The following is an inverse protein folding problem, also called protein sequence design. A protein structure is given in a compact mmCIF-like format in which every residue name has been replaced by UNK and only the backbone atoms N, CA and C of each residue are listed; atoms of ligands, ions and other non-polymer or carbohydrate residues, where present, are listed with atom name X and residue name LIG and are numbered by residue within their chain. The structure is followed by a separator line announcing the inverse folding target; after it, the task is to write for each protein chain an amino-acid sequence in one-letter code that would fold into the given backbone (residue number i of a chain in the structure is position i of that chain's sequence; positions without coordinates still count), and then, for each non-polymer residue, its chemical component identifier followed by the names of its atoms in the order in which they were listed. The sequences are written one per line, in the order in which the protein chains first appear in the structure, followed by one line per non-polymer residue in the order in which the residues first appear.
data_IF_419733046676
#
_entry.id   IF_419733046676
#
_cell.length_a   1.000
_cell.length_b   1.000
_cell.length_c   1.000
_cell.angle_alpha   90.00
_cell.angle_beta   90.00
_cell.angle_gamma   90.00
#
_symmetry.space_group_name_H-M   'P 1'
#
loop_
_entity.id
_entity.type
_entity.pdbx_description
1 polymer ?
#
# COMPACT_ATOMS: atom_id res chain seq x y z
N UNK A 1 17.81 -32.02 13.53
CA UNK A 1 17.65 -32.97 11.75
C UNK A 1 18.94 -34.19 12.43
N UNK A 2 19.56 -34.37 13.70
CA UNK A 2 19.86 -35.13 13.86
C UNK A 2 19.14 -36.36 14.75
N UNK A 3 18.11 -36.47 14.58
CA UNK A 3 17.07 -37.48 14.89
C UNK A 3 16.39 -38.18 13.34
N UNK A 4 16.94 -37.82 12.69
CA UNK A 4 16.49 -38.00 10.97
C UNK A 4 17.86 -38.57 10.02
N UNK A 5 17.91 -40.05 10.44
CA UNK A 5 19.45 -40.39 9.27
C UNK A 5 18.64 -40.29 8.13
N UNK A 6 17.90 -40.64 7.75
CA UNK A 6 17.39 -40.55 6.06
C UNK A 6 16.85 -39.01 5.85
N UNK A 7 17.25 -38.05 6.30
CA UNK A 7 16.86 -36.39 5.91
C UNK A 7 18.36 -35.94 5.77
N UNK A 8 18.45 -35.62 4.41
CA UNK A 8 19.70 -34.20 3.99
C UNK A 8 19.30 -33.13 4.49
N UNK A 9 19.97 -32.22 4.80
CA UNK A 9 19.79 -30.45 5.15
C UNK A 9 20.46 -30.24 3.81
N UNK A 10 19.52 -29.62 3.33
CA UNK A 10 20.46 -28.68 1.91
C UNK A 10 20.25 -27.18 2.01
N UNK A 11 18.89 -26.57 2.53
CA UNK A 11 18.76 -25.16 2.61
C UNK A 11 18.02 -24.70 3.44
N UNK A 12 18.19 -23.84 4.31
CA UNK A 12 17.60 -23.14 5.73
C UNK A 12 16.29 -22.59 5.15
N UNK A 13 15.84 -22.20 3.79
CA UNK A 13 14.64 -21.90 2.90
C UNK A 13 14.35 -22.41 1.56
N UNK A 14 13.80 -23.19 1.74
CA UNK A 14 12.97 -23.72 0.40
C UNK A 14 12.48 -22.95 -0.76
N UNK A 15 12.17 -21.28 -0.30
CA UNK A 15 11.54 -20.41 -1.16
C UNK A 15 9.94 -20.32 -1.06
N UNK A 16 9.70 -21.94 -0.13
CA UNK A 16 7.89 -21.72 0.21
C UNK A 16 7.10 -21.39 0.81
N UNK A 17 8.12 -20.20 1.13
CA UNK A 17 7.15 -18.69 2.05
C UNK A 17 7.44 -17.43 0.69
N UNK A 18 5.90 -16.98 1.22
CA UNK A 18 5.44 -16.28 0.10
C UNK A 18 6.38 -14.59 0.51
N UNK A 19 7.34 -14.57 1.46
CA UNK A 19 7.99 -13.22 1.72
C UNK A 19 8.94 -12.53 0.52
N UNK A 20 8.36 -11.43 0.34
CA UNK A 20 8.82 -10.39 -0.70
C UNK A 20 8.57 -10.85 -1.95
N UNK A 21 7.41 -11.13 -2.29
CA UNK A 21 6.84 -12.10 -3.18
C UNK A 21 5.24 -11.53 -3.57
N UNK A 22 5.59 -11.58 -5.39
CA UNK A 22 3.34 -10.90 -5.55
C UNK A 22 3.17 -12.37 -5.37
N UNK A 23 2.45 -12.63 -4.45
CA UNK A 23 1.36 -13.82 -3.74
C UNK A 23 -0.26 -13.37 -3.66
N UNK A 24 -0.90 -14.70 -4.21
CA UNK A 24 -2.27 -14.25 -4.34
C UNK A 24 -2.03 -14.26 -1.85
N UNK A 25 -1.39 -15.41 -1.57
CA UNK A 25 -1.38 -15.37 0.26
C UNK A 25 -1.48 -14.38 0.76
N UNK A 26 -0.18 -13.45 0.50
CA UNK A 26 -0.58 -11.91 1.26
C UNK A 26 -1.43 -11.40 0.89
N UNK A 27 -2.32 -11.56 -0.32
CA UNK A 27 -3.81 -10.51 -0.74
C UNK A 27 -4.56 -11.04 0.45
N UNK A 28 -4.95 -12.87 0.83
CA UNK A 28 -5.52 -13.30 1.05
C UNK A 28 -5.75 -13.39 2.55
N UNK A 29 -4.22 -13.61 3.31
CA UNK A 29 -4.14 -14.46 4.53
C UNK A 29 -3.24 -13.43 5.54
N UNK A 30 -2.92 -12.25 4.58
CA UNK A 30 -2.37 -11.24 5.30
C UNK A 30 -0.98 -11.30 5.31
N UNK A 31 0.44 -10.73 5.16
CA UNK A 31 1.38 -10.21 6.09
C UNK A 31 1.70 -9.56 6.48
N UNK A 32 2.07 -9.49 7.98
CA UNK A 32 2.07 -8.27 9.27
C UNK A 32 0.68 -7.56 9.43
N UNK A 33 0.57 -6.16 8.76
CA UNK A 33 -0.62 -5.42 9.44
C UNK A 33 -1.78 -5.28 7.67
N UNK A 34 -2.64 -5.90 8.16
CA UNK A 34 -4.22 -5.11 7.05
C UNK A 34 -4.55 -4.33 7.64
N UNK A 35 -4.23 -2.83 6.53
CA UNK A 35 -4.60 -1.77 7.04
C UNK A 35 -5.70 -1.20 6.02
N UNK A 36 -7.10 -0.57 6.53
CA UNK A 36 -7.56 0.25 5.53
C UNK A 36 -7.82 1.79 5.90
N UNK A 37 -7.90 2.44 4.77
CA UNK A 37 -7.55 4.09 5.44
C UNK A 37 -8.83 4.72 4.22
N UNK A 38 -9.98 5.29 4.81
CA UNK A 38 -10.81 5.71 3.86
C UNK A 38 -11.08 7.33 3.65
N UNK A 39 -11.46 8.07 2.76
CA UNK A 39 -12.48 9.31 3.44
C UNK A 39 -13.62 9.81 2.29
N UNK A 40 -14.00 10.24 2.73
CA UNK A 40 -15.68 11.09 1.94
C UNK A 40 -14.87 12.72 1.50
N UNK A 41 -15.07 12.64 0.14
CA UNK A 41 -14.59 14.02 -0.34
C UNK A 41 -15.88 14.14 -0.72
N UNK A 42 -16.33 15.70 -0.66
CA UNK A 42 -17.09 15.84 -1.39
C UNK A 42 -17.10 17.02 -2.74
N UNK A 43 -18.12 16.99 -3.50
CA UNK A 43 -18.29 17.72 -4.96
C UNK A 43 -17.29 18.86 -4.82
N UNK A 44 -17.71 19.66 -3.89
CA UNK A 44 -17.02 21.01 -4.04
C UNK A 44 -15.65 20.62 -3.74
N UNK A 45 -15.18 20.13 -3.08
CA UNK A 45 -13.32 19.42 -3.18
C UNK A 45 -12.71 19.28 -4.98
N UNK A 46 -13.85 17.65 -5.36
CA UNK A 46 -13.40 17.22 -6.27
C UNK A 46 -13.35 18.64 -7.41
N UNK A 47 -14.50 18.88 -7.57
CA UNK A 47 -14.42 20.44 -8.87
C UNK A 47 -13.39 21.08 -8.19
N UNK A 48 -13.31 22.06 -7.34
CA UNK A 48 -12.27 22.91 -7.24
C UNK A 48 -10.91 22.60 -6.90
N UNK A 49 -10.52 21.40 -6.44
CA UNK A 49 -9.68 21.34 -6.10
C UNK A 49 -8.90 20.34 -6.75
N UNK A 50 -9.62 19.11 -7.16
CA UNK A 50 -9.03 17.96 -7.92
C UNK A 50 -9.58 18.31 -9.56
N UNK A 51 -10.25 19.30 -9.64
CA UNK A 51 -10.25 19.67 -11.36
C UNK A 51 -11.00 19.10 -12.23
N UNK A 52 -12.28 18.16 -11.38
CA UNK A 52 -12.51 16.88 -12.36
C UNK A 52 -14.32 16.51 -11.57
N UNK A 53 -14.85 15.58 -11.97
CA UNK A 53 -16.22 15.29 -11.20
C UNK A 53 -16.27 13.33 -10.78
N UNK A 54 -16.90 13.66 -9.22
CA UNK A 54 -16.98 12.16 -9.11
C UNK A 54 -17.64 11.24 -9.89
N UNK A 55 -17.98 11.26 -11.23
CA UNK A 55 -18.64 10.05 -12.15
C UNK A 55 -16.44 9.96 -12.24
N UNK A 56 -16.37 10.77 -12.76
CA UNK A 56 -15.23 10.41 -13.75
C UNK A 56 -13.93 9.81 -13.20
N UNK A 57 -13.96 10.35 -11.62
CA UNK A 57 -12.91 9.22 -10.64
C UNK A 57 -13.56 7.94 -10.48
N UNK A 58 -14.90 7.47 -10.32
CA UNK A 58 -15.66 6.50 -10.28
C UNK A 58 -14.82 5.41 -11.58
N UNK A 59 -15.66 6.21 -12.67
CA UNK A 59 -14.91 5.32 -14.00
C UNK A 59 -13.71 4.73 -14.35
N UNK A 60 -12.72 6.18 -14.39
CA UNK A 60 -11.16 6.00 -14.19
C UNK A 60 -10.81 5.53 -13.41
N UNK A 61 -11.03 5.05 -11.93
CA UNK A 61 -10.34 3.94 -11.25
C UNK A 61 -10.88 2.35 -11.29
N UNK A 62 -12.61 2.60 -12.05
CA UNK A 62 -13.06 1.06 -12.61
C UNK A 62 -11.99 1.01 -13.89
N UNK A 63 -11.99 1.27 -14.71
CA UNK A 63 -10.84 1.17 -16.03
C UNK A 63 -9.90 0.76 -15.76
N UNK A 64 -9.07 1.85 -14.91
CA UNK A 64 -7.52 2.14 -14.55
C UNK A 64 -7.31 0.75 -13.69
N UNK A 65 -7.56 0.72 -12.62
CA UNK A 65 -7.30 0.55 -11.72
C UNK A 65 -7.54 -1.18 -11.36
N UNK A 66 -8.97 -1.31 -11.83
CA UNK A 66 -9.52 -2.52 -11.40
C UNK A 66 -9.39 -3.41 -13.41
N UNK A 67 -10.19 -2.96 -14.20
CA UNK A 67 -10.14 -3.89 -15.38
C UNK A 67 -8.89 -3.84 -16.12
N UNK A 68 -7.71 -2.84 -16.17
CA UNK A 68 -6.65 -2.83 -16.64
C UNK A 68 -5.64 -3.64 -15.85
N UNK A 69 -5.60 -3.32 -14.58
CA UNK A 69 -5.07 -4.74 -13.75
C UNK A 69 -5.47 -5.94 -13.48
N UNK A 70 -6.57 -6.11 -14.04
CA UNK A 70 -7.21 -7.42 -13.79
C UNK A 70 -6.70 -8.02 -15.90
N UNK A 71 -7.01 -7.26 -16.69
CA UNK A 71 -6.55 -7.69 -17.66
C UNK A 71 -5.07 -7.97 -17.91
N UNK A 72 -3.76 -7.21 -17.34
CA UNK A 72 -2.48 -7.36 -17.09
C UNK A 72 -2.22 -8.78 -16.08
N UNK A 73 -3.36 -9.00 -15.70
CA UNK A 73 -3.02 -10.01 -14.61
C UNK A 73 -2.03 -9.86 -13.32
N UNK A 74 -2.35 -8.75 -12.70
CA UNK A 74 -1.97 -8.11 -11.60
C UNK A 74 -2.33 -8.62 -10.41
N UNK A 75 -1.47 -8.50 -9.09
CA UNK A 75 -2.14 -8.97 -7.81
C UNK A 75 -1.92 -7.85 -7.32
N UNK A 76 -2.86 -6.90 -7.51
CA UNK A 76 -3.23 -5.43 -6.79
C UNK A 76 -3.99 -4.86 -7.79
N UNK A 77 -4.70 -3.74 -7.66
CA UNK A 77 -5.77 -2.79 -8.53
C UNK A 77 -5.73 -1.73 -7.71
N UNK A 78 -4.62 -1.22 -7.81
CA UNK A 78 -4.16 0.60 -7.56
C UNK A 78 -3.47 1.55 -8.11
N UNK A 79 -3.65 2.77 -8.17
CA UNK A 79 -2.57 3.50 -9.05
C UNK A 79 -0.60 3.52 -8.83
N UNK A 80 -0.87 3.65 -7.63
CA UNK A 80 1.23 3.61 -7.23
C UNK A 80 1.56 3.42 -6.13
N UNK A 81 0.15 2.51 -5.18
CA UNK A 81 1.35 2.02 -4.19
C UNK A 81 2.42 2.05 -4.04
N UNK A 82 3.21 1.44 -4.91
CA UNK A 82 4.59 0.77 -4.66
C UNK A 82 5.57 2.44 -4.67
N UNK A 83 5.30 3.16 -5.25
CA UNK A 83 6.09 4.86 -5.28
C UNK A 83 6.17 5.03 -3.78
N UNK A 84 4.80 5.17 -3.19
CA UNK A 84 4.43 5.87 -1.64
C UNK A 84 5.28 4.89 -1.12
N UNK A 85 4.98 3.65 -0.97
CA UNK A 85 5.39 2.79 0.42
C UNK A 85 7.05 2.67 -0.29
N UNK A 86 7.39 2.32 -1.33
CA UNK A 86 9.06 2.50 -1.40
C UNK A 86 9.89 3.67 -0.88
N UNK A 87 9.10 4.89 -0.86
CA UNK A 87 9.77 6.38 -0.13
C UNK A 87 9.66 6.22 1.23
N UNK A 88 8.37 5.62 1.86
CA UNK A 88 8.59 5.61 3.12
C UNK A 88 9.01 4.61 3.71
N UNK A 89 9.54 3.24 3.13
CA UNK A 89 10.34 2.16 3.32
C UNK A 89 11.98 2.45 3.65
N UNK A 90 12.37 3.27 2.27
CA UNK A 90 13.80 3.56 2.30
C UNK A 90 13.46 4.55 3.65
N UNK A 91 13.03 5.64 3.44
CA UNK A 91 13.40 6.92 4.20
C UNK A 91 13.30 6.13 5.31
N UNK A 92 12.38 5.27 6.02
CA UNK A 92 12.28 4.94 8.05
C UNK A 92 12.90 3.71 8.33
N UNK A 93 13.99 3.12 7.30
CA UNK A 93 14.79 2.10 7.27
C UNK A 93 14.04 0.50 7.41
N UNK A 94 12.97 -0.01 6.99
CA UNK A 94 12.51 -0.78 6.49
C UNK A 94 12.97 -1.06 5.72
N UNK A 95 12.95 -2.67 5.23
CA UNK A 95 13.32 -3.52 4.58
C UNK A 95 12.69 -3.16 2.76
N UNK A 96 13.43 -2.53 2.04
CA UNK A 96 12.75 -2.12 0.42
C UNK A 96 12.20 -2.86 -0.19
N UNK A 97 12.63 -4.57 -0.01
CA UNK A 97 12.23 -5.53 -1.01
C UNK A 97 10.69 -5.75 -0.28
N UNK A 98 9.93 -5.46 1.31
CA UNK A 98 8.64 -5.36 1.27
C UNK A 98 7.56 -4.82 0.40
N UNK A 99 8.30 -3.66 -0.66
CA UNK A 99 7.61 -2.78 -0.86
C UNK A 99 7.03 -3.72 -2.19
N UNK A 100 7.34 -4.99 -2.61
CA UNK A 100 6.84 -5.99 -3.89
C UNK A 100 5.21 -6.46 -2.91
N UNK A 101 5.44 -7.12 -1.37
CA UNK A 101 3.80 -7.07 -1.02
C UNK A 101 3.15 -6.15 -0.49
N UNK A 102 3.75 -5.51 -0.03
CA UNK A 102 3.37 -4.02 0.39
C UNK A 102 2.43 -3.43 -0.15
N UNK A 103 2.87 -3.56 -1.65
CA UNK A 103 2.10 -2.63 -2.57
C UNK A 103 0.75 -3.59 -3.41
N UNK A 104 0.26 -4.62 -3.01
CA UNK A 104 -0.11 -5.51 -2.95
C UNK A 104 -1.78 -5.52 -2.25
N UNK A 105 -2.57 -4.95 -3.06
CA UNK A 105 -3.95 -3.87 -2.74
C UNK A 105 -4.43 -3.52 -3.41
N UNK A 106 -6.03 -3.00 -2.67
CA UNK A 106 -7.26 -2.10 -3.95
C UNK A 106 -6.86 -0.82 -3.18
N UNK A 107 -7.72 0.15 -4.36
CA UNK A 107 -8.16 1.64 -4.30
C UNK A 107 -9.69 1.33 -4.72
N UNK A 108 -10.50 2.06 -4.11
CA UNK A 108 -11.61 1.36 -4.67
C UNK A 108 -12.32 3.48 -4.31
N UNK A 109 -13.18 3.98 -5.19
CA UNK A 109 -13.98 4.94 -5.39
C UNK A 109 -15.09 4.47 -5.97
N UNK A 110 -16.07 4.69 -4.78
CA UNK A 110 -17.24 4.77 -4.60
C UNK A 110 -18.42 6.48 -4.57
N UNK A 111 -19.16 5.90 -5.18
CA UNK A 111 -20.33 7.58 -5.91
C UNK A 111 -20.84 7.92 -4.01
N UNK A 112 -21.48 8.36 -3.26
CA UNK A 112 -21.76 8.93 -2.17
C UNK A 112 -23.13 10.27 -2.76
N UNK A 113 -23.94 10.44 -1.92
CA UNK A 113 -24.91 11.39 -1.82
C UNK A 113 -24.33 13.02 -2.95
N UNK A 114 -23.48 13.15 -1.84
CA UNK A 114 -22.47 14.42 -2.40
C UNK A 114 -20.90 14.30 -2.58
N UNK A 115 -20.57 13.32 -3.15
CA UNK A 115 -19.15 13.10 -3.88
C UNK A 115 -18.89 12.19 -3.94
N UNK A 116 -17.57 11.40 -3.69
CA UNK A 116 -16.97 9.85 -3.65
C UNK A 116 -16.46 9.49 -2.04
N UNK A 117 -16.58 8.27 -1.85
CA UNK A 117 -16.00 7.38 -1.02
C UNK A 117 -14.68 6.72 -1.38
N UNK A 118 -13.13 7.34 -1.16
CA UNK A 118 -12.12 7.00 -1.66
C UNK A 118 -11.22 6.33 -0.42
N UNK A 119 -11.41 4.60 -1.25
CA UNK A 119 -10.30 3.85 -0.11
C UNK A 119 -9.32 3.00 -0.52
N UNK A 120 -8.62 3.05 0.33
CA UNK A 120 -7.56 1.65 -0.08
C UNK A 120 -7.06 0.91 1.17
N UNK A 121 -7.30 -0.49 0.84
CA UNK A 121 -6.73 -1.57 1.50
C UNK A 121 -5.55 -1.86 1.29
N UNK A 122 -4.95 -2.15 1.74
CA UNK A 122 -2.98 -2.39 2.30
C UNK A 122 -3.39 -3.92 3.34
N UNK A 123 -3.29 -5.17 2.72
CA UNK A 123 -3.59 -6.36 2.93
C UNK A 123 -2.04 -6.62 3.78
N UNK A 124 -0.91 -6.54 3.29
CA UNK A 124 -0.02 -6.76 3.64
C UNK A 124 1.12 -6.00 3.89
N UNK A 125 1.24 -5.30 5.29
CA UNK A 125 2.27 -3.82 5.56
C UNK A 125 2.82 -4.37 6.86
N UNK A 126 4.29 -4.29 6.49
CA UNK A 126 5.42 -4.69 7.04
C UNK A 126 6.09 -4.11 7.72
N UNK A 127 6.21 -3.37 8.74
CA UNK A 127 6.97 -2.11 9.11
C UNK A 127 7.08 -2.25 10.76
N UNK A 128 8.22 -1.41 10.88
CA UNK A 128 8.37 -1.46 12.36
C UNK A 128 9.47 -0.45 13.01
N UNK A 129 8.93 -0.20 13.85
CA UNK A 129 9.61 1.05 14.76
C UNK A 129 10.93 0.84 15.44
N UNK A 130 11.05 -0.35 15.59
CA UNK A 130 12.56 -0.76 16.57
C UNK A 130 13.29 -1.52 15.72
N UNK A 131 14.43 -1.83 15.67
CA UNK A 131 15.31 -2.97 14.71
C UNK A 131 15.63 -2.55 13.57
N UNK A 132 16.56 -2.96 13.09
CA UNK A 132 17.17 -3.31 11.77
C UNK A 132 17.58 -1.90 11.45
N UNK A 133 17.02 -1.11 9.94
CA UNK A 133 17.99 0.47 9.81
C UNK A 133 16.38 1.23 10.63
N UNK A 134 15.86 0.96 11.47
CA UNK A 134 15.09 2.49 11.91
C UNK A 134 15.47 3.08 13.06
N UNK A 135 17.14 2.09 13.41
CA UNK A 135 18.35 2.75 14.18
C UNK A 135 19.19 3.70 14.01
N UNK A 136 19.33 3.80 12.46
CA UNK A 136 20.04 4.70 11.93
C UNK A 136 19.79 6.39 12.17
N UNK A 137 20.52 7.54 12.24
CA UNK A 137 20.02 8.71 12.64
C UNK A 137 19.08 9.23 11.49
N UNK A 138 18.88 9.19 10.46
CA UNK A 138 18.34 9.75 9.57
C UNK A 138 16.71 8.75 9.58
N UNK A 139 17.04 7.91 9.42
CA UNK A 139 15.40 7.19 9.62
C UNK A 139 14.66 7.01 11.05
N UNK A 140 15.59 7.41 12.14
CA UNK A 140 15.00 7.36 13.21
C UNK A 140 14.66 9.27 13.45
N UNK A 141 15.06 10.24 12.77
CA UNK A 141 14.66 11.11 12.79
C UNK A 141 13.23 11.49 11.77
N UNK A 142 13.45 10.48 10.64
CA UNK A 142 12.05 10.22 9.96
C UNK A 142 11.28 10.02 10.80
N UNK A 143 11.21 8.87 11.32
CA UNK A 143 10.13 8.53 12.16
C UNK A 143 9.75 9.03 13.17
N UNK A 144 10.59 10.29 14.00
CA UNK A 144 10.36 11.26 14.99
C UNK A 144 9.58 12.16 14.08
N UNK A 145 9.61 12.62 12.75
CA UNK A 145 8.98 13.76 12.53
C UNK A 145 7.55 13.17 11.68
N UNK A 146 7.20 12.00 11.85
CA UNK A 146 6.21 11.65 11.74
C UNK A 146 4.97 11.35 12.95
N UNK A 147 5.85 11.39 13.97
CA UNK A 147 5.53 10.86 15.47
C UNK A 147 4.90 9.64 15.91
N UNK A 148 5.77 8.80 15.38
CA UNK A 148 5.05 7.17 15.20
C UNK A 148 6.34 7.01 16.36
N UNK A 149 5.46 5.62 17.24
CA UNK A 149 5.97 5.32 18.17
C UNK A 149 5.91 3.60 18.26
N UNK A 150 4.39 3.17 17.04
CA UNK A 150 4.52 2.14 17.31
C UNK A 150 4.42 1.18 15.57
N UNK A 151 4.23 -0.06 16.03
CA UNK A 151 4.29 -0.35 14.23
C UNK A 151 2.84 -0.31 13.65
N UNK A 152 1.95 -0.26 14.37
CA UNK A 152 0.50 -0.09 14.42
C UNK A 152 0.43 1.70 13.68
N UNK A 153 1.02 2.86 14.33
CA UNK A 153 0.74 4.12 13.98
C UNK A 153 1.72 4.13 13.01
N UNK A 154 2.35 3.23 12.18
CA UNK A 154 3.30 3.79 11.10
C UNK A 154 2.74 3.04 10.18
N UNK A 155 1.93 2.16 10.47
CA UNK A 155 0.84 0.93 9.61
C UNK A 155 -0.18 2.25 8.94
N UNK A 156 -0.51 2.73 10.14
CA UNK A 156 -1.91 4.18 9.87
C UNK A 156 -1.02 5.04 8.49
N UNK A 157 -0.04 5.72 9.08
CA UNK A 157 0.94 6.77 8.27
C UNK A 157 0.87 6.28 6.94
N UNK A 158 1.30 5.24 6.48
CA UNK A 158 1.83 4.58 5.37
C UNK A 158 0.31 4.52 4.75
N UNK A 159 -1.07 3.88 5.23
CA UNK A 159 -1.70 3.96 4.38
C UNK A 159 -2.72 4.94 4.30
N UNK A 160 -2.58 6.13 5.46
CA UNK A 160 -3.02 7.47 5.20
C UNK A 160 -2.29 8.00 3.53
N UNK A 161 -0.89 7.82 3.97
CA UNK A 161 -0.01 8.66 2.49
C UNK A 161 -0.45 7.86 0.98
N UNK A 162 -0.17 6.52 1.59
CA UNK A 162 -1.08 6.22 0.14
C UNK A 162 -2.47 6.14 -0.36
N UNK A 163 -3.12 6.62 1.04
CA UNK A 163 -4.55 6.83 -0.02
C UNK A 163 -4.49 8.18 -0.14
N UNK A 164 -3.67 9.40 -0.09
CA UNK A 164 -3.64 10.39 -0.39
C UNK A 164 -2.79 10.68 -1.83
N UNK A 165 -1.86 9.75 -2.03
CA UNK A 165 -1.32 9.82 -3.00
C UNK A 165 -2.22 8.98 -4.37
N UNK A 166 -2.87 8.30 -3.60
CA UNK A 166 -4.10 7.85 -5.00
C UNK A 166 -5.12 8.91 -5.38
N UNK A 167 -5.44 9.59 -4.35
CA UNK A 167 -6.53 10.69 -4.30
C UNK A 167 -5.74 11.63 -6.02
N UNK A 168 -4.63 12.32 -5.12
CA UNK A 168 -3.84 12.85 -5.79
C UNK A 168 -3.48 12.39 -7.77
N UNK A 169 -3.45 11.09 -7.54
CA UNK A 169 -2.43 10.56 -8.85
C UNK A 169 -4.07 10.60 -9.89
N UNK A 170 -4.98 10.37 -9.21
CA UNK A 170 -6.24 9.96 -10.16
C UNK A 170 -6.97 11.35 -10.13
N UNK A 171 -7.07 12.09 -9.06
CA UNK A 171 -7.29 13.74 -9.27
C UNK A 171 -6.86 13.65 -11.35
N UNK A 172 -5.32 13.84 -10.95
CA UNK A 172 -4.09 14.58 -12.18
C UNK A 172 -4.85 13.58 -13.43
N UNK A 173 -5.11 12.62 -13.41
CA UNK A 173 -4.90 11.64 -14.75
C UNK A 173 -6.67 12.36 -15.11
N UNK A 174 -7.73 12.53 -14.33
CA UNK A 174 -8.89 13.00 -14.64
C UNK A 174 -9.42 14.55 -14.99
N UNK A 175 -8.47 15.56 -14.48
CA UNK A 175 -7.90 16.45 -14.48
C UNK A 175 -8.56 17.11 -16.01
N UNK A 176 -8.98 18.06 -16.36
CA UNK A 176 -9.09 18.66 -17.74
C UNK A 176 -8.38 19.84 -18.28
N UNK A 177 -6.97 20.42 -17.20
CA UNK A 177 -6.21 21.16 -17.26
C UNK A 177 -4.85 20.47 -17.77
#
# INVERSE_FOLDING_TARGET
LNNFSDVKFVSESGNLCVDKKPSSMNLINSRGKKVIASVNISNGVINKILKTTANELVDLNYRKNLLGSAASGSIGYNAHFANIIAAIYIATGQDPAHTVSGSIGFTTVEKIRNGVNFSVTLPSIQVATIGGGTSLPTQKEALSIMNVETSVELSRVVASAVLAGEISLLGALCSKE
#
